data_IF_933952044834
#
_entry.id   IF_933952044834
#
_cell.length_a   1.000
_cell.length_b   1.000
_cell.length_c   1.000
_cell.angle_alpha   90.00
_cell.angle_beta   90.00
_cell.angle_gamma   90.00
#
_symmetry.space_group_name_H-M   'P 1'
#
loop_
_entity.id
_entity.type
_entity.pdbx_description
1 polymer ?
#
# COMPACT_ATOMS: atom_id res chain seq x y z
N UNK A 1 -16.50 1.82 -16.40
CA UNK A 1 -15.78 1.32 -14.91
C UNK A 1 -14.56 2.18 -14.29
N UNK A 2 -14.33 2.57 -13.64
CA UNK A 2 -12.74 3.03 -13.28
C UNK A 2 -11.81 2.27 -13.85
N UNK A 3 -12.04 0.94 -13.86
CA UNK A 3 -10.58 -0.34 -14.70
C UNK A 3 -10.80 -0.32 -15.83
N UNK A 4 -12.11 0.03 -16.90
CA UNK A 4 -11.90 0.13 -18.17
C UNK A 4 -11.29 1.75 -18.27
N UNK A 5 -11.39 2.33 -17.37
CA UNK A 5 -10.84 3.77 -17.72
C UNK A 5 -9.28 3.35 -18.03
N UNK A 6 -8.46 2.63 -16.83
CA UNK A 6 -7.51 2.72 -16.80
C UNK A 6 -7.03 1.83 -17.91
N UNK A 7 -7.69 0.84 -18.32
CA UNK A 7 -7.10 0.00 -19.38
C UNK A 7 -7.17 1.25 -20.87
N UNK A 8 -8.16 2.04 -20.71
CA UNK A 8 -8.02 2.93 -22.17
C UNK A 8 -6.82 3.87 -22.21
N UNK A 9 -6.51 4.52 -21.07
CA UNK A 9 -5.76 5.27 -20.42
C UNK A 9 -3.94 4.82 -21.02
N UNK A 10 -4.05 3.65 -20.10
CA UNK A 10 -2.54 2.84 -20.96
C UNK A 10 -2.66 2.69 -22.09
N UNK A 11 -3.51 2.30 -22.84
CA UNK A 11 -3.32 2.15 -24.00
C UNK A 11 -2.91 3.42 -25.31
N UNK A 12 -4.27 4.30 -24.86
CA UNK A 12 -3.55 5.97 -25.48
C UNK A 12 -2.26 6.37 -25.09
N UNK A 13 -1.18 5.92 -23.81
CA UNK A 13 0.07 6.41 -23.77
C UNK A 13 0.70 5.74 -23.74
N UNK A 14 0.19 4.23 -24.20
CA UNK A 14 1.66 3.58 -24.93
C UNK A 14 1.28 3.48 -26.97
N UNK A 15 0.18 3.89 -27.36
CA UNK A 15 0.33 4.92 -28.70
C UNK A 15 0.78 5.56 -29.08
N UNK A 16 1.22 6.75 -27.84
CA UNK A 16 2.63 7.67 -28.19
C UNK A 16 3.61 7.30 -27.79
N UNK A 17 4.14 6.81 -26.60
CA UNK A 17 4.87 6.40 -26.13
C UNK A 17 4.79 4.80 -25.41
N UNK A 18 5.62 4.45 -26.38
CA UNK A 18 5.10 2.66 -26.12
C UNK A 18 6.29 2.31 -24.81
N UNK A 19 7.32 3.05 -24.81
CA UNK A 19 8.56 2.84 -23.47
C UNK A 19 8.20 2.92 -22.98
N UNK A 20 7.68 4.00 -22.28
CA UNK A 20 6.81 5.04 -20.83
C UNK A 20 6.61 3.74 -19.94
N UNK A 21 6.74 3.37 -19.06
CA UNK A 21 6.09 2.53 -18.14
C UNK A 21 5.35 3.36 -17.46
N UNK A 22 4.08 2.40 -17.61
CA UNK A 22 2.67 2.49 -16.97
C UNK A 22 2.31 1.70 -15.84
N UNK A 23 1.55 2.08 -15.08
CA UNK A 23 1.01 1.54 -13.64
C UNK A 23 -0.19 2.16 -13.04
N UNK A 24 -1.07 1.09 -12.51
CA UNK A 24 -2.43 1.86 -11.23
C UNK A 24 -1.41 2.23 -10.07
N UNK A 25 -1.71 3.00 -9.34
CA UNK A 25 -1.69 3.41 -8.09
C UNK A 25 -2.63 2.81 -7.32
N UNK A 26 -3.08 1.92 -6.05
CA UNK A 26 -3.56 1.65 -5.27
C UNK A 26 -3.32 1.29 -3.68
N UNK A 27 -4.60 2.03 -3.11
CA UNK A 27 -4.38 2.12 -1.63
C UNK A 27 -4.50 0.82 -1.50
N UNK A 28 -3.40 0.15 -0.33
CA UNK A 28 -3.49 -1.11 0.03
C UNK A 28 -3.39 -1.03 1.72
N UNK A 29 -3.76 -1.84 2.34
CA UNK A 29 -3.76 -2.07 3.39
C UNK A 29 -2.91 -2.59 3.82
N UNK A 30 -2.34 -3.53 4.89
CA UNK A 30 -1.27 -4.55 5.16
C UNK A 30 -2.55 -5.06 5.93
N UNK A 31 -2.66 -6.46 5.04
CA UNK A 31 -3.95 -7.19 6.12
C UNK A 31 -3.34 -8.50 6.32
N UNK A 32 -3.49 -8.55 7.87
CA UNK A 32 -2.83 -9.37 8.93
C UNK A 32 -3.79 -10.87 8.72
N UNK A 33 -3.78 -11.47 8.82
CA UNK A 33 -4.75 -13.04 9.06
C UNK A 33 -4.28 -13.31 10.36
N UNK A 34 -5.60 -13.43 11.48
CA UNK A 34 -5.11 -13.80 12.90
C UNK A 34 -5.94 -15.41 13.41
N UNK A 35 -5.13 -16.27 13.40
CA UNK A 35 -6.32 -17.29 13.97
C UNK A 35 -6.46 -18.42 12.36
N UNK A 36 -6.75 -19.63 12.97
CA UNK A 36 -7.44 -20.03 11.77
C UNK A 36 -8.87 -19.44 10.85
N UNK A 37 -9.09 -19.87 9.78
CA UNK A 37 -9.88 -19.58 8.90
C UNK A 37 -10.29 -18.13 9.36
N UNK A 38 -9.07 -17.23 9.31
CA UNK A 38 -9.14 -15.84 8.96
C UNK A 38 -9.81 -15.13 7.49
N UNK A 39 -10.54 -14.09 7.42
CA UNK A 39 -11.26 -13.44 6.55
C UNK A 39 -9.95 -12.75 5.51
N UNK A 40 -9.03 -12.77 5.96
CA UNK A 40 -8.16 -12.15 5.19
C UNK A 40 -7.94 -11.95 3.57
N UNK A 41 -8.20 -13.52 3.31
CA UNK A 41 -8.05 -13.56 1.92
C UNK A 41 -9.40 -12.59 1.46
N UNK A 42 -10.09 -13.57 1.89
CA UNK A 42 -11.75 -13.11 1.44
C UNK A 42 -11.66 -11.28 0.89
N UNK A 43 -11.44 -10.49 2.01
CA UNK A 43 -11.17 -9.38 2.09
C UNK A 43 -10.26 -8.86 1.29
N UNK A 44 -8.93 -9.39 0.63
CA UNK A 44 -8.53 -8.86 0.26
C UNK A 44 -8.74 -9.16 -1.26
N UNK A 45 -9.41 -10.12 -1.93
CA UNK A 45 -10.03 -10.74 -2.57
C UNK A 45 -11.13 -9.58 -3.33
N UNK A 46 -11.98 -9.30 -2.38
CA UNK A 46 -13.16 -8.10 -2.20
C UNK A 46 -12.53 -7.12 -2.72
N UNK A 47 -11.85 -6.05 -1.92
CA UNK A 47 -11.38 -4.84 -1.67
C UNK A 47 -10.21 -4.85 -3.08
N UNK A 48 -9.40 -5.67 -3.36
CA UNK A 48 -7.85 -4.91 -4.61
C UNK A 48 -8.57 -6.08 -5.28
N UNK A 49 -8.93 -7.18 -5.39
CA UNK A 49 -8.39 -8.46 -6.53
C UNK A 49 -8.61 -8.32 -7.86
N UNK A 50 -9.76 -7.35 -8.18
CA UNK A 50 -9.76 -7.09 -9.83
C UNK A 50 -9.04 -6.06 -10.13
N UNK A 51 -8.24 -4.95 -9.18
CA UNK A 51 -7.56 -4.28 -9.48
C UNK A 51 -5.84 -4.42 -9.35
N UNK A 52 -6.17 -5.80 -8.82
CA UNK A 52 -4.49 -6.32 -8.52
C UNK A 52 -4.05 -7.26 -10.04
N UNK A 53 -5.24 -7.97 -10.42
CA UNK A 53 -5.63 -8.83 -11.71
C UNK A 53 -5.45 -8.00 -12.46
N UNK A 54 -6.09 -6.53 -12.88
CA UNK A 54 -5.54 -5.65 -14.09
C UNK A 54 -4.09 -5.44 -13.85
N UNK A 55 -3.33 -4.79 -12.89
CA UNK A 55 -2.30 -4.69 -12.65
C UNK A 55 -0.70 -5.61 -13.49
N UNK A 56 -1.57 -7.08 -13.22
CA UNK A 56 -0.71 -8.15 -14.02
C UNK A 56 -0.15 -7.79 -15.40
N UNK A 57 -1.06 -6.89 -16.07
CA UNK A 57 -0.85 -6.34 -17.11
C UNK A 57 0.14 -4.43 -17.84
N UNK A 58 0.38 -4.19 -16.29
CA UNK A 58 1.13 -3.08 -16.46
C UNK A 58 2.19 -3.57 -16.28
N UNK A 59 3.31 -1.94 -16.56
CA UNK A 59 4.99 -2.37 -16.46
C UNK A 59 5.03 -2.08 -14.35
N UNK A 60 4.14 -1.91 -13.96
CA UNK A 60 4.71 -1.93 -12.67
C UNK A 60 3.53 -2.03 -12.16
N UNK A 61 3.27 -1.72 -10.78
CA UNK A 61 2.13 -1.56 -9.63
C UNK A 61 2.28 -0.57 -8.29
N UNK A 62 1.59 0.60 -8.47
CA UNK A 62 1.79 1.48 -7.35
C UNK A 62 1.09 1.34 -6.15
N UNK A 63 1.92 1.51 -4.98
CA UNK A 63 1.69 1.13 -3.79
C UNK A 63 1.29 2.13 -2.67
N UNK A 64 0.07 2.63 -1.82
CA UNK A 64 -0.29 3.60 -1.62
C UNK A 64 -0.73 3.13 0.08
N UNK A 65 0.05 2.95 1.11
CA UNK A 65 0.16 2.51 2.53
C UNK A 65 0.10 3.59 3.32
N UNK A 66 -0.58 3.45 4.56
CA UNK A 66 -0.45 3.92 5.51
C UNK A 66 -0.63 3.18 7.14
N UNK A 67 -1.34 2.23 7.14
CA UNK A 67 -1.57 1.32 8.09
C UNK A 67 -1.90 -0.24 7.62
N UNK A 68 -2.17 -1.42 8.76
CA UNK A 68 -2.29 -2.66 9.03
C UNK A 68 -4.33 -2.72 9.02
N UNK A 69 -4.48 -3.69 8.70
CA UNK A 69 -6.07 -4.33 8.96
C UNK A 69 -5.56 -5.60 9.62
N UNK A 70 -6.57 -6.27 11.05
CA UNK A 70 -5.92 -7.33 11.19
C UNK A 70 -7.47 -8.60 11.07
N UNK A 71 -7.67 -9.35 10.75
CA UNK A 71 -8.66 -10.22 10.36
C UNK A 71 -8.84 -11.58 11.31
N UNK A 72 -9.54 -12.03 12.04
CA UNK A 72 -10.04 -13.16 12.37
C UNK A 72 -11.03 -13.91 11.49
N UNK A 73 -12.08 -14.44 11.91
CA UNK A 73 -12.83 -15.74 11.37
C UNK A 73 -14.40 -14.47 11.59
N UNK A 74 -14.19 -13.77 12.75
CA UNK A 74 -15.39 -13.05 12.86
C UNK A 74 -14.91 -11.91 12.13
N UNK A 75 -14.66 -11.04 11.50
CA UNK A 75 -13.94 -9.93 11.06
C UNK A 75 -12.80 -9.24 11.76
N UNK A 76 -12.83 -7.59 11.70
CA UNK A 76 -11.82 -6.98 12.04
C UNK A 76 -11.68 -7.49 13.73
N UNK A 77 -10.36 -7.36 13.50
CA UNK A 77 -9.84 -6.90 15.07
C UNK A 77 -9.14 -6.48 15.23
N UNK A 78 -9.19 -5.39 16.67
CA UNK A 78 -8.43 -4.18 16.92
C UNK A 78 -7.20 -4.09 17.30
N UNK A 79 -6.09 -3.40 17.30
CA UNK A 79 -4.66 -2.94 17.42
C UNK A 79 -4.80 -3.79 19.13
N UNK A 80 -3.53 -4.39 19.09
CA UNK A 80 -3.05 -4.62 20.81
C UNK A 80 -3.43 -3.56 21.53
N UNK A 81 -3.80 -3.79 22.28
CA UNK A 81 -3.83 -2.31 23.42
C UNK A 81 -2.60 -1.62 23.86
N UNK A 82 -1.71 -1.90 23.63
CA UNK A 82 0.05 -1.21 23.78
C UNK A 82 0.32 -0.50 22.47
N UNK A 83 -0.73 -0.77 21.20
CA UNK A 83 0.13 -0.01 20.46
C UNK A 83 -0.24 1.71 20.39
N UNK A 84 0.61 2.34 19.41
CA UNK A 84 0.74 4.11 18.88
C UNK A 84 -0.23 4.19 17.86
N UNK A 85 -0.97 5.28 18.34
CA UNK A 85 -1.90 5.13 17.10
C UNK A 85 -1.53 7.24 16.59
N UNK A 86 -1.66 7.25 15.35
CA UNK A 86 -1.44 8.58 15.13
C UNK A 86 -3.03 9.55 15.01
N UNK A 87 -2.97 10.41 14.35
CA UNK A 87 -3.77 12.02 14.27
C UNK A 87 -4.93 10.66 14.03
N UNK A 88 -4.89 10.34 13.13
CA UNK A 88 -6.52 9.93 12.35
C UNK A 88 -7.04 8.41 13.38
N UNK A 89 -6.93 8.32 14.33
CA UNK A 89 -6.62 7.07 15.58
C UNK A 89 -6.60 5.24 14.60
N UNK A 90 -5.36 5.41 13.73
CA UNK A 90 -4.97 4.52 13.12
C UNK A 90 -3.54 3.85 14.16
N UNK A 91 -3.52 2.71 13.75
CA UNK A 91 -2.35 1.98 14.63
C UNK A 91 -1.11 2.78 13.91
N UNK A 92 0.20 3.23 14.29
CA UNK A 92 1.24 3.44 13.81
C UNK A 92 2.25 1.82 13.65
N UNK A 93 2.24 0.96 12.35
CA UNK A 93 3.07 -0.11 12.19
C UNK A 93 3.72 0.12 11.12
N UNK A 94 5.18 0.28 11.21
CA UNK A 94 6.29 0.36 10.15
C UNK A 94 6.02 -0.63 9.07
N UNK A 95 5.77 -1.79 9.57
CA UNK A 95 6.21 -2.92 8.46
C UNK A 95 4.50 -3.55 7.76
N UNK A 96 3.98 -2.51 7.65
CA UNK A 96 2.82 -2.35 7.07
C UNK A 96 2.88 -2.49 5.78
N UNK A 97 4.45 -1.07 5.13
CA UNK A 97 5.00 -1.08 3.93
C UNK A 97 5.16 -2.30 3.35
N UNK A 98 6.31 -2.82 3.85
CA UNK A 98 6.99 -3.49 3.45
C UNK A 98 5.87 -5.21 3.25
N UNK A 99 4.76 -5.63 3.86
CA UNK A 99 3.72 -6.22 4.09
C UNK A 99 2.96 -5.92 2.39
N UNK A 100 2.66 -4.50 2.19
CA UNK A 100 1.58 -4.41 1.40
C UNK A 100 2.73 -4.47 -0.12
N UNK A 101 3.79 -4.26 0.20
CA UNK A 101 4.85 -3.98 -0.99
C UNK A 101 4.87 -5.84 -1.18
N UNK A 102 4.83 -7.04 -0.35
CA UNK A 102 5.26 -7.88 -0.53
C UNK A 102 3.83 -8.43 -1.18
N UNK A 103 2.76 -8.47 -0.77
CA UNK A 103 1.50 -8.52 -1.36
C UNK A 103 0.97 -8.91 -2.59
N UNK A 104 1.33 -7.00 -2.72
CA UNK A 104 1.13 -6.60 -4.20
C UNK A 104 1.91 -7.15 -5.33
N UNK A 105 3.14 -7.68 -5.09
CA UNK A 105 4.46 -8.20 -5.75
C UNK A 105 4.13 -9.21 -5.92
N UNK A 106 3.42 -10.25 -4.65
CA UNK A 106 3.46 -11.84 -4.93
C UNK A 106 2.03 -12.15 -5.73
N UNK A 107 1.55 -11.00 -5.69
CA UNK A 107 -0.04 -11.31 -6.64
C UNK A 107 0.05 -10.58 -7.68
N UNK A 108 0.84 -9.91 -8.63
CA UNK A 108 1.16 -8.93 -9.91
C UNK A 108 2.29 -9.34 -10.07
N UNK A 109 3.09 -10.25 -9.68
CA UNK A 109 4.35 -10.31 -10.04
C UNK A 109 5.13 -9.11 -10.44
N UNK A 110 4.85 -7.78 -10.58
CA UNK A 110 5.04 -6.30 -11.01
C UNK A 110 6.09 -6.26 -10.36
N UNK A 111 7.07 -5.34 -10.99
CA UNK A 111 7.82 -4.22 -9.78
C UNK A 111 6.87 -3.20 -9.52
N UNK A 112 7.56 -2.90 -7.71
CA UNK A 112 6.40 -1.81 -7.10
C UNK A 112 7.19 -0.49 -6.98
N UNK A 113 6.41 0.57 -7.22
CA UNK A 113 6.72 1.69 -6.98
C UNK A 113 5.68 1.87 -5.97
N UNK A 114 6.29 2.65 -4.56
CA UNK A 114 5.71 3.09 -3.52
C UNK A 114 5.47 4.30 -4.13
N UNK A 115 4.03 5.20 -4.43
CA UNK A 115 3.36 6.04 -4.87
C UNK A 115 3.29 7.07 -3.52
N UNK A 116 2.53 6.25 -2.44
CA UNK A 116 2.48 7.39 -1.72
C UNK A 116 2.23 6.18 0.04
N UNK A 117 3.65 7.17 1.04
CA UNK A 117 3.87 6.75 2.28
C UNK A 117 4.11 7.84 3.20
N UNK A 118 3.34 7.55 4.23
CA UNK A 118 3.83 8.39 5.28
C UNK A 118 3.05 8.19 6.87
N UNK A 119 3.27 9.37 7.71
CA UNK A 119 2.24 9.36 8.62
C UNK A 119 1.46 10.47 8.91
N UNK A 120 0.34 10.77 9.04
CA UNK A 120 -0.68 12.03 10.04
C UNK A 120 -0.28 11.68 11.38
N UNK A 121 0.36 13.22 11.89
CA UNK A 121 0.71 13.27 13.44
C UNK A 121 0.79 14.91 13.51
N UNK A 122 0.65 15.68 14.90
CA UNK A 122 1.24 16.60 15.20
C UNK A 122 2.29 16.09 15.74
N UNK A 123 2.67 15.11 15.97
CA UNK A 123 4.12 15.73 16.59
C UNK A 123 5.29 14.65 16.32
N UNK A 124 5.99 15.50 15.61
CA UNK A 124 6.82 15.36 14.15
C UNK A 124 7.93 14.19 14.74
N UNK A 125 8.23 14.09 15.76
CA UNK A 125 8.91 13.10 16.20
C UNK A 125 8.38 11.85 16.10
N UNK A 126 7.61 11.36 15.95
CA UNK A 126 6.68 10.10 15.46
C UNK A 126 7.17 10.14 14.15
N UNK A 127 6.79 10.92 13.29
CA UNK A 127 7.14 10.95 11.88
C UNK A 127 8.65 10.53 11.42
N UNK A 128 9.19 11.33 12.26
CA UNK A 128 10.64 11.09 11.72
C UNK A 128 11.43 9.62 12.54
N UNK A 129 10.43 9.28 13.54
CA UNK A 129 10.95 7.62 14.22
C UNK A 129 10.25 6.92 13.06
N UNK A 130 9.02 7.02 12.62
CA UNK A 130 8.07 5.79 11.48
C UNK A 130 8.89 5.89 10.47
N UNK A 131 9.40 6.29 9.80
CA UNK A 131 9.98 6.69 8.06
C UNK A 131 11.23 5.79 8.13
N UNK A 132 12.07 5.79 8.88
CA UNK A 132 13.75 5.39 8.96
C UNK A 132 13.27 4.01 9.10
N UNK A 133 12.10 3.82 10.13
CA UNK A 133 11.99 1.98 10.86
C UNK A 133 10.76 1.16 9.32
N UNK A 134 10.13 1.80 8.89
CA UNK A 134 9.29 1.61 7.67
C UNK A 134 9.95 1.03 6.58
N UNK A 135 11.12 2.23 6.05
CA UNK A 135 12.33 1.91 4.91
C UNK A 135 13.18 1.13 5.72
N UNK A 136 13.53 0.74 6.49
CA UNK A 136 14.44 -0.34 7.02
C UNK A 136 13.31 -1.94 6.63
N UNK A 137 12.47 -1.64 6.94
CA UNK A 137 10.96 -3.13 6.61
C UNK A 137 11.09 -3.30 4.77
N UNK A 138 11.06 -2.30 4.72
CA UNK A 138 11.05 -2.08 2.88
C UNK A 138 12.63 -2.76 2.42
N UNK A 139 13.54 -2.41 2.90
CA UNK A 139 14.72 -2.71 2.62
C UNK A 139 15.02 -4.24 3.05
N UNK A 140 14.17 -5.04 3.96
CA UNK A 140 14.07 -6.18 3.86
C UNK A 140 13.52 -6.96 2.79
N UNK A 141 11.87 -5.85 2.68
CA UNK A 141 11.48 -6.95 1.53
C UNK A 141 12.39 -6.53 -0.01
N UNK A 142 13.35 -5.58 0.36
CA UNK A 142 13.86 -5.72 -1.51
C UNK A 142 15.36 -6.99 -1.47
N UNK A 143 15.72 -6.97 -0.10
CA UNK A 143 16.50 -8.29 0.54
C UNK A 143 16.07 -9.40 0.00
N UNK A 144 14.88 -9.54 0.19
CA UNK A 144 14.13 -10.45 -0.14
C UNK A 144 13.44 -11.07 -1.57
N UNK A 145 13.95 -10.02 -2.25
CA UNK A 145 13.59 -10.12 -3.95
C UNK A 145 12.60 -9.27 -4.57
N UNK A 146 12.18 -8.66 -3.84
CA UNK A 146 10.84 -7.73 -4.26
C UNK A 146 11.27 -6.14 -5.24
N UNK A 147 11.08 -6.33 -6.86
CA UNK A 147 12.18 -5.60 -7.15
C UNK A 147 11.38 -3.88 -6.93
N UNK A 148 11.71 -3.08 -5.77
CA UNK A 148 11.20 -2.04 -5.95
C UNK A 148 11.97 -0.80 -6.67
N UNK A 149 10.99 0.10 -6.98
CA UNK A 149 11.66 1.01 -8.09
C UNK A 149 11.66 2.23 -7.64
N UNK A 150 10.88 2.78 -7.07
CA UNK A 150 11.11 3.48 -5.70
C UNK A 150 10.21 4.11 -4.85
N UNK A 151 10.65 5.24 -3.95
CA UNK A 151 9.57 5.67 -2.64
C UNK A 151 9.06 7.04 -2.64
N UNK A 152 7.99 7.60 -2.86
CA UNK A 152 7.99 8.44 -2.54
C UNK A 152 6.60 8.88 -1.17
N UNK A 153 7.30 10.07 -0.65
CA UNK A 153 6.87 10.39 0.61
C UNK A 153 5.47 10.88 0.46
N UNK A 154 4.68 10.93 0.85
CA UNK A 154 2.91 11.74 1.38
C UNK A 154 3.20 12.17 3.21
N UNK A 155 3.25 13.19 2.59
CA UNK A 155 3.56 14.33 1.75
C UNK A 155 4.70 15.43 2.17
N UNK A 156 4.99 16.06 1.07
CA UNK A 156 6.10 17.10 0.91
C UNK A 156 6.20 18.59 1.90
N UNK A 157 4.43 18.86 1.90
CA UNK A 157 3.68 19.96 3.12
C UNK A 157 2.36 19.27 2.86
N UNK A 158 2.24 20.47 4.34
CA UNK A 158 0.97 19.90 4.79
C UNK A 158 -0.13 20.39 3.78
N UNK A 159 -1.47 19.60 3.62
CA UNK A 159 -2.38 19.59 2.58
C UNK A 159 -3.34 19.31 2.99
N UNK A 160 -4.42 19.87 1.95
CA UNK A 160 -5.89 19.64 2.19
C UNK A 160 -6.26 18.05 1.94
N UNK A 161 -6.63 17.18 3.30
CA UNK A 161 -6.37 16.36 3.89
C UNK A 161 -8.14 15.95 3.68
N UNK A 162 -8.59 16.09 2.59
CA UNK A 162 -10.45 15.44 1.80
C UNK A 162 -11.27 15.99 3.08
N UNK A 163 -12.13 15.21 3.60
CA UNK A 163 -13.33 15.84 4.05
C UNK A 163 -12.83 15.77 5.78
N UNK A 164 -11.64 15.45 5.93
CA UNK A 164 -10.59 16.42 7.15
C UNK A 164 -10.52 17.80 7.18
N UNK A 165 -10.16 18.32 6.09
CA UNK A 165 -9.51 19.43 5.75
C UNK A 165 -8.39 20.23 5.36
#
# INVERSE_FOLDING_TARGET
SLLAGHTLAQAAIKAERADLPVGVALALFADEAIGPNSLRDAMQREWYGAWLDLARHDDFVGVQNYKRWRWNDKGRVNPPHLSTFNTMGSEIYPPSLANAVRYAHAVTRRPVLITEHGLCTDRDGLRASFIPAALAELGRAIGDGVPVLGYMHWSLIDTYEWIFG
#
